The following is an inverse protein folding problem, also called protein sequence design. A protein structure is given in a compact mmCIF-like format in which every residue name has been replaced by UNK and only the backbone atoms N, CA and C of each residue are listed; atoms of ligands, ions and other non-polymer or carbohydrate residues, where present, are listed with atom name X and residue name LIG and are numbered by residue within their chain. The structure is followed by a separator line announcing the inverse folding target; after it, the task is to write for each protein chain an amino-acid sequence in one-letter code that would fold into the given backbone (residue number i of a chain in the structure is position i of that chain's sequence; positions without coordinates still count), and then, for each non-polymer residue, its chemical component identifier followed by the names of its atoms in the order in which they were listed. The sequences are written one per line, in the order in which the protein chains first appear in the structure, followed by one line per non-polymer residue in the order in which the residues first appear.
data_IF_011275374411
#
_entry.id   IF_011275374411
#
_cell.length_a   1.000
_cell.length_b   1.000
_cell.length_c   1.000
_cell.angle_alpha   90.00
_cell.angle_beta   90.00
_cell.angle_gamma   90.00
#
_symmetry.space_group_name_H-M   'P 1'
#
loop_
_entity.id
_entity.type
_entity.pdbx_description
1 polymer ?
#
# COMPACT_ATOMS: atom_id res chain seq x y z
N UNK A 1 -1.00 57.83 27.55
CA UNK A 1 -2.13 57.13 26.75
C UNK A 1 -2.46 55.67 27.29
N UNK A 2 -3.32 55.20 27.72
CA UNK A 2 -3.77 54.21 28.58
C UNK A 2 -3.26 52.71 27.61
N UNK A 3 -3.13 52.29 28.62
CA UNK A 3 -2.99 50.61 28.67
C UNK A 3 -4.48 49.91 27.96
N UNK A 4 -4.71 49.23 27.54
CA UNK A 4 -6.04 48.69 27.65
C UNK A 4 -6.17 47.28 28.36
N UNK A 5 -6.79 46.70 28.98
CA UNK A 5 -6.43 45.64 30.00
C UNK A 5 -6.40 44.30 28.86
N UNK A 6 -5.70 43.20 28.57
CA UNK A 6 -6.20 42.21 28.12
C UNK A 6 -6.95 41.30 28.64
N UNK A 7 -7.34 41.25 29.16
CA UNK A 7 -8.73 41.12 29.59
C UNK A 7 -10.16 41.23 28.35
N UNK A 8 -9.83 42.14 28.35
CA UNK A 8 -11.12 42.09 26.64
C UNK A 8 -10.68 41.58 25.83
N UNK A 9 -9.32 41.23 25.47
CA UNK A 9 -9.03 40.53 24.37
C UNK A 9 -9.38 38.66 24.31
N UNK A 10 -9.36 38.60 25.53
CA UNK A 10 -9.68 37.44 25.56
C UNK A 10 -10.81 37.04 25.63
N UNK A 11 -11.96 37.73 26.24
CA UNK A 11 -13.49 37.43 26.43
C UNK A 11 -13.77 37.56 24.84
N UNK A 12 -13.26 38.83 23.40
CA UNK A 12 -14.01 38.31 22.27
C UNK A 12 -13.40 37.28 21.71
N UNK A 13 -12.34 36.48 21.99
CA UNK A 13 -11.89 35.70 21.02
C UNK A 13 -12.56 34.30 21.89
N UNK A 14 -12.82 34.05 22.96
CA UNK A 14 -13.78 32.92 23.65
C UNK A 14 -15.17 33.72 22.85
N UNK A 15 -15.80 34.66 22.73
CA UNK A 15 -17.06 34.41 22.26
C UNK A 15 -17.02 34.10 20.69
N UNK A 16 -15.68 34.44 19.62
CA UNK A 16 -15.93 34.51 18.73
C UNK A 16 -15.55 32.68 18.36
N UNK A 17 -14.59 31.86 19.07
CA UNK A 17 -14.91 30.31 19.11
C UNK A 17 -16.26 30.22 19.63
N UNK A 18 -16.78 30.49 20.27
CA UNK A 18 -18.15 29.98 20.70
C UNK A 18 -19.21 29.74 19.47
N UNK A 19 -19.02 31.05 19.26
CA UNK A 19 -19.82 31.34 17.79
C UNK A 19 -19.65 30.53 16.47
N UNK A 20 -18.66 30.06 16.79
CA UNK A 20 -18.21 29.17 15.60
C UNK A 20 -18.07 28.06 15.32
N UNK A 21 -18.53 27.26 16.85
CA UNK A 21 -19.37 25.96 17.12
C UNK A 21 -20.59 25.81 16.78
N UNK A 22 -21.25 27.08 17.37
CA UNK A 22 -22.98 27.34 17.31
C UNK A 22 -23.17 26.97 15.90
N UNK A 23 -22.49 27.94 15.08
CA UNK A 23 -22.62 28.10 13.41
C UNK A 23 -22.02 26.73 12.59
N UNK A 24 -21.34 25.75 13.45
CA UNK A 24 -20.50 24.61 12.77
C UNK A 24 -21.32 24.66 11.03
N UNK A 25 -20.74 24.72 10.33
CA UNK A 25 -22.02 24.48 9.16
C UNK A 25 -22.19 23.02 8.79
N UNK A 26 -23.71 22.30 8.51
CA UNK A 26 -23.76 21.10 8.85
C UNK A 26 -23.04 20.57 7.77
N UNK A 27 -22.50 19.24 8.52
CA UNK A 27 -22.11 18.18 6.98
C UNK A 27 -22.26 18.24 5.73
N UNK A 28 -22.02 18.12 4.51
CA UNK A 28 -22.47 17.69 3.66
C UNK A 28 -22.85 16.10 3.99
N UNK A 29 -24.39 15.99 3.18
CA UNK A 29 -25.00 14.68 3.60
C UNK A 29 -23.85 13.62 2.39
N UNK A 30 -24.00 12.54 2.92
CA UNK A 30 -23.08 10.79 2.46
C UNK A 30 -23.34 11.19 0.69
N UNK A 31 -24.64 11.50 0.28
CA UNK A 31 -24.68 12.11 -1.35
C UNK A 31 -23.90 12.87 -2.52
N UNK A 32 -24.25 14.01 -0.81
CA UNK A 32 -22.75 15.54 -1.77
C UNK A 32 -21.86 14.86 -1.52
N UNK A 33 -21.01 13.93 -0.23
CA UNK A 33 -19.42 13.84 -0.56
C UNK A 33 -19.05 12.91 -1.76
N UNK A 34 -20.76 11.93 -1.97
CA UNK A 34 -20.21 11.21 -3.17
C UNK A 34 -20.21 11.67 -4.02
N UNK A 35 -21.23 12.93 -4.48
CA UNK A 35 -21.10 13.24 -6.09
C UNK A 35 -19.90 14.31 -5.93
N UNK A 36 -19.38 14.89 -5.08
CA UNK A 36 -18.32 15.43 -4.83
C UNK A 36 -16.84 14.99 -5.23
N UNK A 37 -16.87 13.79 -4.55
CA UNK A 37 -15.63 12.91 -4.44
C UNK A 37 -15.93 12.10 -5.86
N UNK A 38 -16.96 11.93 -6.32
CA UNK A 38 -17.29 11.54 -7.93
C UNK A 38 -16.53 12.26 -8.90
N UNK A 39 -17.00 13.56 -8.66
CA UNK A 39 -17.05 14.96 -9.55
C UNK A 39 -15.31 15.44 -9.55
N UNK A 40 -14.70 15.22 -8.43
CA UNK A 40 -13.53 15.42 -8.16
C UNK A 40 -12.23 14.49 -9.32
N UNK A 41 -12.71 13.38 -8.34
CA UNK A 41 -11.67 12.23 -8.93
C UNK A 41 -12.34 11.76 -10.70
N UNK A 42 -13.37 12.46 -11.11
CA UNK A 42 -13.65 11.82 -12.58
C UNK A 42 -13.69 12.90 -13.31
N UNK A 43 -13.24 14.85 -12.80
CA UNK A 43 -12.87 15.49 -13.52
C UNK A 43 -11.58 16.49 -12.70
N UNK A 44 -10.24 15.93 -12.69
CA UNK A 44 -9.50 16.71 -11.67
C UNK A 44 -8.72 17.53 -12.78
N UNK A 45 -9.28 17.41 -13.79
CA UNK A 45 -8.42 18.70 -15.19
C UNK A 45 -9.51 19.73 -15.67
N UNK A 46 -11.03 19.97 -14.87
CA UNK A 46 -11.41 21.02 -15.31
C UNK A 46 -11.44 22.31 -14.97
N UNK A 47 -10.71 22.73 -13.44
CA UNK A 47 -10.22 23.47 -12.91
C UNK A 47 -9.17 23.86 -13.23
N UNK A 48 -8.32 23.45 -14.13
CA UNK A 48 -6.73 23.90 -14.38
C UNK A 48 -7.08 24.57 -16.45
N UNK A 49 -7.71 24.33 -16.52
CA UNK A 49 -8.20 24.78 -18.04
C UNK A 49 -8.50 26.57 -18.06
N UNK A 50 -9.11 27.23 -17.19
CA UNK A 50 -9.63 28.22 -16.79
C UNK A 50 -8.66 29.09 -16.63
N UNK A 51 -7.24 29.03 -16.35
CA UNK A 51 -5.98 29.53 -16.19
C UNK A 51 -4.57 29.69 -16.79
N UNK A 52 -4.94 28.76 -17.91
CA UNK A 52 -3.76 28.66 -19.13
C UNK A 52 -4.15 29.36 -20.40
N UNK A 53 -3.70 30.67 -20.35
CA UNK A 53 -3.40 31.30 -21.86
C UNK A 53 -3.31 30.43 -23.14
N UNK A 54 -3.41 30.84 -24.26
CA UNK A 54 -4.38 30.28 -25.51
C UNK A 54 -2.97 29.88 -26.57
N UNK A 55 -1.60 29.76 -25.73
CA UNK A 55 -0.79 29.46 -26.86
C UNK A 55 0.36 28.39 -26.15
N UNK A 56 -0.30 27.14 -26.17
CA UNK A 56 1.15 26.44 -25.90
C UNK A 56 1.13 25.48 -26.68
N UNK A 57 2.98 24.95 -27.35
CA UNK A 57 2.93 24.31 -28.74
C UNK A 57 2.60 22.73 -28.34
N UNK A 58 2.07 21.97 -29.01
CA UNK A 58 2.02 20.54 -29.17
C UNK A 58 3.20 19.75 -28.19
N UNK A 59 4.36 20.02 -28.54
CA UNK A 59 5.03 19.28 -27.69
C UNK A 59 5.42 19.15 -26.02
N UNK A 60 4.89 20.79 -25.91
CA UNK A 60 4.71 20.82 -24.06
C UNK A 60 3.85 20.11 -24.05
N UNK A 61 2.88 19.71 -24.29
CA UNK A 61 1.32 19.18 -23.96
C UNK A 61 1.85 17.48 -24.13
N UNK A 62 2.43 17.63 -24.99
CA UNK A 62 3.04 15.91 -24.55
C UNK A 62 3.57 15.41 -23.78
N UNK A 63 4.89 16.20 -23.80
CA UNK A 63 5.66 16.21 -22.52
C UNK A 63 5.27 16.34 -21.33
N UNK A 64 4.03 17.07 -20.73
CA UNK A 64 2.78 17.25 -19.31
C UNK A 64 2.54 15.86 -19.69
N UNK A 65 1.58 15.49 -20.41
CA UNK A 65 0.89 13.93 -20.42
C UNK A 65 2.20 13.03 -19.76
N UNK A 66 3.49 12.83 -20.20
CA UNK A 66 4.25 12.30 -20.36
C UNK A 66 4.79 12.21 -18.68
N UNK A 67 4.83 13.59 -18.19
CA UNK A 67 5.30 13.42 -16.88
C UNK A 67 3.89 13.04 -16.19
N UNK A 68 3.10 13.18 -16.22
CA UNK A 68 1.57 12.27 -15.68
C UNK A 68 1.69 11.40 -15.40
N UNK A 69 1.83 10.27 -16.47
CA UNK A 69 2.16 9.01 -16.97
C UNK A 69 3.85 8.46 -15.98
N UNK A 70 4.42 9.03 -16.26
CA UNK A 70 5.49 8.58 -15.51
C UNK A 70 6.66 9.98 -14.82
N UNK A 71 5.84 10.19 -13.53
CA UNK A 71 6.50 10.98 -12.81
C UNK A 71 8.13 10.49 -12.14
N UNK A 72 8.84 9.48 -12.55
CA UNK A 72 9.99 9.08 -12.32
C UNK A 72 10.83 10.15 -13.54
N UNK A 73 10.33 10.95 -14.67
CA UNK A 73 10.96 11.91 -15.54
C UNK A 73 11.03 12.83 -14.93
N UNK A 74 9.85 13.53 -14.17
CA UNK A 74 9.94 14.44 -13.16
C UNK A 74 10.94 14.94 -12.23
N UNK A 75 11.01 13.92 -11.23
CA UNK A 75 11.71 14.15 -9.92
C UNK A 75 13.16 13.56 -10.49
N UNK A 76 13.16 12.73 -11.36
CA UNK A 76 14.92 12.29 -11.98
C UNK A 76 15.74 13.15 -12.44
N UNK A 77 15.08 14.38 -12.97
CA UNK A 77 15.48 15.71 -13.26
C UNK A 77 16.36 16.64 -11.96
N UNK A 78 15.82 16.44 -11.05
CA UNK A 78 16.24 17.28 -9.83
C UNK A 78 16.47 16.37 -8.57
N UNK A 79 17.43 15.28 -8.93
CA UNK A 79 17.16 14.26 -7.80
C UNK A 79 19.05 14.06 -7.86
N UNK A 80 19.67 14.29 -6.68
CA UNK A 80 20.78 14.58 -6.04
C UNK A 80 21.71 13.48 -6.11
N UNK A 81 22.73 13.52 -6.45
CA UNK A 81 23.71 12.21 -5.81
C UNK A 81 23.78 11.52 -4.32
N UNK A 82 23.73 13.08 -3.64
CA UNK A 82 23.48 12.62 -1.84
C UNK A 82 22.64 11.79 -1.81
N UNK A 83 21.35 11.69 -2.64
CA UNK A 83 19.92 11.15 -2.22
C UNK A 83 20.22 9.98 -3.06
N UNK A 84 20.64 9.68 -3.99
CA UNK A 84 21.22 8.32 -4.44
C UNK A 84 22.06 6.95 -3.26
N UNK A 85 23.04 7.64 -2.52
CA UNK A 85 23.61 7.27 -1.68
C UNK A 85 22.77 6.30 -0.68
N UNK A 86 21.63 7.53 -0.15
CA UNK A 86 20.41 7.03 0.81
C UNK A 86 20.04 5.79 0.26
N UNK A 87 19.26 6.04 -0.66
CA UNK A 87 18.23 5.14 -1.36
C UNK A 87 18.88 4.02 -1.91
N UNK A 88 19.95 3.85 -2.46
CA UNK A 88 20.54 2.40 -2.52
C UNK A 88 20.89 1.66 -1.03
N UNK A 89 21.16 2.47 -0.02
CA UNK A 89 21.96 2.09 0.89
C UNK A 89 20.24 1.49 1.47
N UNK A 90 19.39 2.15 1.41
CA UNK A 90 17.73 1.66 2.01
C UNK A 90 17.03 0.63 1.20
N UNK A 91 17.52 0.66 -0.47
CA UNK A 91 16.94 -0.33 -1.24
C UNK A 91 17.61 -1.78 -0.87
N UNK A 92 19.43 -1.70 -0.87
CA UNK A 92 19.56 -2.71 -0.50
C UNK A 92 19.20 -3.38 0.69
N UNK A 93 18.92 -2.47 1.58
CA UNK A 93 18.44 -3.16 2.88
C UNK A 93 16.96 -3.47 3.38
N UNK A 94 16.47 -3.37 2.26
CA UNK A 94 14.97 -3.72 2.02
C UNK A 94 15.34 -5.32 0.53
N UNK A 95 15.85 -4.88 -0.54
CA UNK A 95 16.26 -5.97 -0.95
C UNK A 95 16.47 -7.13 -0.26
N UNK A 96 17.75 -6.97 0.49
CA UNK A 96 18.50 -7.99 1.87
C UNK A 96 17.28 -9.04 2.05
N UNK A 97 16.08 -8.28 2.72
CA UNK A 97 15.12 -8.60 3.54
C UNK A 97 13.82 -9.28 2.66
N UNK A 98 13.76 -8.62 1.23
CA UNK A 98 12.84 -9.00 0.11
C UNK A 98 12.98 -10.55 0.21
N UNK A 99 14.31 -11.06 -0.55
CA UNK A 99 14.21 -12.08 -1.07
C UNK A 99 14.13 -13.46 -0.21
N UNK A 100 14.26 -13.42 1.08
CA UNK A 100 14.30 -14.24 1.93
C UNK A 100 12.60 -14.48 1.78
N UNK A 101 11.96 -13.61 2.24
CA UNK A 101 10.20 -13.24 3.02
C UNK A 101 9.85 -13.60 1.43
N UNK A 102 10.25 -13.25 0.43
CA UNK A 102 9.74 -13.57 -0.85
C UNK A 102 9.71 -15.33 -1.36
N UNK A 103 10.41 -15.94 -1.13
CA UNK A 103 10.56 -17.07 -1.27
C UNK A 103 9.78 -17.91 -0.29
N UNK A 104 9.61 -17.34 0.73
CA UNK A 104 8.86 -17.91 1.88
C UNK A 104 7.62 -17.82 1.42
N UNK A 105 7.41 -16.79 0.74
CA UNK A 105 6.13 -16.11 0.92
C UNK A 105 5.20 -17.34 -0.78
N UNK A 106 6.23 -17.66 -1.35
CA UNK A 106 5.93 -18.81 -2.73
C UNK A 106 5.32 -19.97 -2.14
N UNK A 107 6.41 -20.76 -1.28
CA UNK A 107 6.34 -22.01 -0.81
C UNK A 107 4.70 -21.71 -0.02
N UNK A 108 4.19 -20.43 1.08
CA UNK A 108 3.08 -20.79 1.75
C UNK A 108 1.90 -21.03 0.22
N UNK A 109 2.11 -19.81 -0.87
CA UNK A 109 1.29 -20.21 -1.82
C UNK A 109 1.69 -21.30 -2.42
N UNK A 110 1.95 -22.48 -2.63
CA UNK A 110 2.76 -24.10 -2.93
C UNK A 110 2.71 -24.28 -4.16
N UNK A 111 4.08 -22.76 -4.30
CA UNK A 111 4.48 -22.69 -5.79
C UNK A 111 6.18 -22.83 -5.56
N UNK A 112 6.86 -22.52 -6.70
CA UNK A 112 8.48 -23.16 -6.78
C UNK A 112 8.87 -21.52 -6.06
N UNK A 113 10.03 -21.21 -5.58
CA UNK A 113 10.84 -20.36 -5.12
C UNK A 113 10.57 -19.27 -6.03
N UNK A 114 11.10 -19.48 -7.34
CA UNK A 114 11.79 -18.85 -8.24
C UNK A 114 10.34 -17.64 -8.66
N UNK A 115 8.84 -17.91 -8.59
CA UNK A 115 7.85 -17.10 -9.14
C UNK A 115 7.68 -16.21 -7.43
N UNK A 116 8.01 -16.23 -5.95
CA UNK A 116 8.47 -15.99 -5.01
C UNK A 116 9.63 -14.62 -5.81
N UNK A 117 10.67 -15.04 -6.11
CA UNK A 117 11.75 -14.15 -7.00
C UNK A 117 11.64 -12.73 -7.90
N UNK A 118 10.72 -13.52 -9.05
CA UNK A 118 10.00 -12.93 -9.86
C UNK A 118 8.84 -11.67 -9.59
N UNK A 119 8.26 -11.79 -8.40
CA UNK A 119 6.97 -10.89 -7.93
C UNK A 119 7.99 -10.69 -6.88
N UNK A 120 8.76 -10.11 -6.68
CA UNK A 120 9.48 -9.32 -5.75
C UNK A 120 10.29 -8.70 -6.33
N UNK A 121 10.82 -8.96 -7.96
CA UNK A 121 11.80 -7.89 -8.85
C UNK A 121 10.44 -7.02 -10.07
N UNK A 122 9.89 -8.06 -10.27
CA UNK A 122 8.97 -6.80 -11.12
C UNK A 122 8.18 -5.81 -10.95
N UNK A 123 7.26 -6.08 -10.02
CA UNK A 123 6.22 -5.35 -9.56
C UNK A 123 6.40 -4.11 -8.82
N UNK A 124 7.72 -4.15 -8.43
CA UNK A 124 8.40 -3.02 -7.88
C UNK A 124 9.05 -2.13 -8.95
N UNK A 125 9.66 -2.75 -9.41
CA UNK A 125 10.15 -1.59 -10.60
C UNK A 125 9.31 -1.40 -11.59
N UNK A 126 8.25 -1.84 -11.97
CA UNK A 126 6.89 -1.49 -12.86
C UNK A 126 6.50 -0.37 -11.90
N UNK A 127 6.27 -0.75 -10.59
CA UNK A 127 6.24 0.66 -9.69
C UNK A 127 7.06 2.16 -9.96
N UNK A 128 8.02 1.68 -9.42
CA UNK A 128 9.30 2.94 -9.48
C UNK A 128 9.19 3.22 -10.76
N UNK A 129 8.66 2.99 -12.04
CA UNK A 129 8.46 3.71 -13.26
C UNK A 129 6.87 4.55 -13.26
N UNK A 130 5.95 3.80 -13.01
CA UNK A 130 4.36 4.25 -12.85
C UNK A 130 4.02 4.93 -12.16
N UNK A 131 4.90 5.06 -10.43
CA UNK A 131 4.04 5.27 -9.40
C UNK A 131 4.27 6.86 -8.65
N UNK A 132 3.45 7.19 -8.27
CA UNK A 132 3.40 8.60 -8.01
C UNK A 132 3.78 8.87 -6.87
N UNK A 133 4.83 7.78 -5.70
CA UNK A 133 4.99 7.73 -4.52
C UNK A 133 6.15 7.60 -4.92
N UNK A 134 7.23 7.79 -4.10
CA UNK A 134 8.65 7.45 -4.39
C UNK A 134 9.12 6.37 -3.06
N UNK A 135 8.10 6.57 -1.93
CA UNK A 135 8.27 5.92 -0.45
C UNK A 135 7.45 4.76 -0.35
N UNK A 136 6.76 4.44 -1.54
CA UNK A 136 5.47 3.09 -1.68
C UNK A 136 7.08 1.90 -1.63
N UNK A 137 7.11 1.04 -1.16
CA UNK A 137 7.86 -0.49 -1.25
C UNK A 137 6.30 -1.37 -1.52
N UNK A 138 6.55 -1.65 -2.36
CA UNK A 138 5.91 -2.76 -3.09
C UNK A 138 6.31 -4.02 -3.04
N UNK A 139 5.55 -5.18 -2.79
CA UNK A 139 5.99 -6.73 -2.62
C UNK A 139 5.01 -7.50 -2.67
N UNK A 140 5.78 -9.40 -2.40
CA UNK A 140 4.21 -10.26 -1.83
C UNK A 140 4.39 -10.43 -0.43
N UNK A 141 2.69 -10.71 -0.33
CA UNK A 141 2.42 -10.61 1.19
C UNK A 141 1.50 -11.88 1.15
N UNK A 142 2.25 -12.01 2.79
CA UNK A 142 1.60 -13.54 3.10
C UNK A 142 0.38 -14.10 3.13
N UNK A 143 -0.31 -12.76 3.40
CA UNK A 143 -1.75 -13.02 3.49
C UNK A 143 -2.17 -13.42 2.20
N UNK A 144 -1.70 -13.09 0.88
CA UNK A 144 -2.70 -13.01 -0.49
C UNK A 144 -1.88 -14.51 -0.95
N UNK A 145 -0.68 -14.47 -0.30
CA UNK A 145 -0.39 -16.44 -0.74
C UNK A 145 -1.25 -17.15 -0.08
N UNK A 146 -1.28 -17.49 1.25
CA UNK A 146 -2.20 -18.12 2.11
C UNK A 146 -3.54 -18.20 1.17
N UNK A 147 -3.98 -16.93 0.81
CA UNK A 147 -5.48 -16.82 0.40
C UNK A 147 -5.08 -17.49 -0.69
N UNK A 148 -4.39 -17.40 -2.15
CA UNK A 148 -4.58 -18.09 -2.99
C UNK A 148 -4.19 -19.53 -2.96
N UNK A 149 -3.38 -19.92 -2.14
CA UNK A 149 -3.02 -21.44 -1.68
C UNK A 149 -4.68 -21.64 -1.10
N UNK A 150 -5.13 -21.39 0.07
CA UNK A 150 -6.63 -22.56 0.08
C UNK A 150 -7.69 -21.70 -0.94
N UNK A 151 -7.58 -21.03 -1.75
CA UNK A 151 -8.65 -21.04 -2.74
C UNK A 151 -8.03 -22.03 -4.15
N UNK A 152 -6.80 -21.75 -4.33
CA UNK A 152 -6.55 -22.66 -5.71
C UNK A 152 -6.64 -24.38 -5.05
N UNK A 153 -6.26 -24.87 -4.27
CA UNK A 153 -6.26 -26.17 -3.50
C UNK A 153 -7.64 -27.10 -3.55
N UNK A 154 -8.78 -26.13 -3.44
CA UNK A 154 -10.15 -26.33 -3.39
C UNK A 154 -10.23 -26.67 -4.83
N UNK A 155 -9.71 -26.38 -5.87
CA UNK A 155 -10.03 -26.47 -7.29
C UNK A 155 -9.00 -27.76 -7.80
N UNK A 156 -8.01 -27.06 -7.55
CA UNK A 156 -6.91 -28.55 -8.19
C UNK A 156 -5.71 -29.09 -6.45
N UNK A 157 -5.33 -30.03 -6.73
CA UNK A 157 -4.36 -30.44 -5.85
C UNK A 157 -2.81 -30.03 -6.28
N UNK A 158 -2.16 -29.36 -6.12
CA UNK A 158 -1.00 -28.99 -6.39
C UNK A 158 -0.19 -30.68 -6.52
N UNK A 159 -0.17 -31.68 -5.58
CA UNK A 159 0.37 -32.80 -5.73
C UNK A 159 -0.12 -33.68 -7.06
N UNK A 160 -1.30 -33.65 -6.90
CA UNK A 160 -1.84 -34.57 -8.37
C UNK A 160 -1.41 -33.79 -10.08
N UNK A 161 -1.57 -32.32 -10.11
CA UNK A 161 -0.94 -31.77 -11.44
C UNK A 161 -0.79 -30.44 -11.44
N UNK A 162 0.43 -30.14 -10.35
CA UNK A 162 1.42 -29.07 -10.50
C UNK A 162 1.49 -27.99 -11.73
N UNK A 163 1.22 -28.58 -13.13
CA UNK A 163 1.04 -27.78 -14.33
C UNK A 163 -0.34 -27.14 -13.91
N UNK A 164 -1.17 -28.06 -13.51
CA UNK A 164 -2.90 -27.43 -13.98
C UNK A 164 -2.77 -26.15 -12.61
N UNK A 165 -2.25 -26.44 -11.35
CA UNK A 165 -2.48 -25.80 -10.00
C UNK A 165 -1.88 -24.56 -11.24
N UNK A 166 -0.50 -23.97 -10.97
CA UNK A 166 0.02 -23.01 -11.83
C UNK A 166 -0.78 -22.46 -12.80
N UNK A 167 -1.49 -22.98 -13.78
CA UNK A 167 -2.13 -22.03 -15.08
C UNK A 167 -2.97 -21.60 -14.38
N UNK A 168 -3.97 -22.23 -13.57
CA UNK A 168 -4.75 -21.88 -12.54
C UNK A 168 -4.57 -20.57 -11.64
N UNK A 169 -3.08 -20.10 -10.82
CA UNK A 169 -3.14 -18.78 -10.31
C UNK A 169 -2.61 -17.94 -11.12
N UNK A 170 -1.85 -18.53 -12.28
CA UNK A 170 -1.39 -17.49 -13.17
C UNK A 170 -2.67 -16.80 -13.72
N UNK A 171 -3.63 -17.37 -14.28
CA UNK A 171 -4.90 -16.82 -14.74
C UNK A 171 -5.92 -16.31 -13.44
N UNK A 172 -6.14 -16.65 -12.12
CA UNK A 172 -6.39 -15.51 -11.21
C UNK A 172 -5.56 -14.17 -11.22
N UNK A 173 -4.26 -14.60 -11.33
CA UNK A 173 -3.51 -13.62 -11.25
C UNK A 173 -3.99 -12.30 -12.09
N UNK A 174 -3.86 -12.85 -13.38
CA UNK A 174 -4.31 -11.89 -14.76
C UNK A 174 -5.52 -11.18 -14.21
N UNK A 175 -6.90 -12.26 -13.84
CA UNK A 175 -8.07 -11.60 -13.71
C UNK A 175 -8.07 -10.52 -12.80
N UNK A 176 -7.33 -10.84 -11.72
CA UNK A 176 -7.11 -10.18 -10.26
C UNK A 176 -6.46 -8.57 -11.15
N UNK A 177 -5.29 -8.73 -11.86
CA UNK A 177 -4.74 -7.83 -11.74
C UNK A 177 -5.59 -6.34 -13.02
N UNK A 178 -6.51 -7.60 -14.09
CA UNK A 178 -7.28 -6.75 -14.82
C UNK A 178 -8.78 -6.07 -14.09
N UNK A 179 -9.02 -6.62 -13.17
CA UNK A 179 -9.90 -6.06 -12.27
C UNK A 179 -9.17 -4.50 -11.63
N UNK A 180 -8.16 -4.66 -11.20
CA UNK A 180 -7.54 -4.04 -10.71
C UNK A 180 -7.17 -2.35 -11.42
N UNK A 181 -6.86 -3.10 -12.50
CA UNK A 181 -6.92 -1.96 -14.15
C UNK A 181 -8.27 -1.37 -14.05
N UNK A 182 -9.17 -1.92 -14.27
CA UNK A 182 -10.82 -1.49 -14.43
C UNK A 182 -11.05 -0.85 -13.42
N UNK A 183 -10.57 -0.78 -12.48
CA UNK A 183 -11.12 -0.15 -11.22
C UNK A 183 -9.97 0.98 -11.22
N UNK A 184 -9.19 1.22 -11.51
CA UNK A 184 -8.31 2.28 -11.69
C UNK A 184 -8.71 3.26 -12.83
N UNK A 185 -9.33 2.56 -14.00
CA UNK A 185 -9.38 3.22 -15.18
C UNK A 185 -10.84 4.25 -14.93
N UNK A 186 -11.28 3.68 -14.03
CA UNK A 186 -13.45 3.82 -13.20
C UNK A 186 -12.62 4.52 -12.51
N UNK A 187 -11.41 5.39 -12.23
CA UNK A 187 -11.39 6.01 -10.73
C UNK A 187 -11.63 5.19 -9.78
N UNK A 188 -12.09 4.53 -9.46
CA UNK A 188 -13.14 4.04 -8.03
C UNK A 188 -12.49 3.96 -6.58
N UNK A 189 -10.87 4.72 -7.10
CA UNK A 189 -10.27 5.05 -5.79
C UNK A 189 -11.20 6.02 -4.59
N UNK A 190 -12.19 6.54 -5.00
CA UNK A 190 -13.09 7.95 -4.49
C UNK A 190 -13.63 6.31 -3.29
N UNK A 191 -13.92 5.14 -3.34
CA UNK A 191 -14.96 4.14 -2.75
C UNK A 191 -13.88 3.81 -1.51
N UNK A 192 -12.42 3.93 -1.38
CA UNK A 192 -11.38 4.37 0.12
C UNK A 192 -11.55 5.35 0.83
N UNK A 193 -12.26 6.70 0.48
CA UNK A 193 -12.92 7.83 1.22
C UNK A 193 -14.51 7.45 2.11
N UNK A 194 -15.26 6.26 1.46
CA UNK A 194 -16.11 5.59 2.08
C UNK A 194 -15.93 4.79 3.05
N UNK A 195 -14.55 4.52 2.82
CA UNK A 195 -14.43 3.62 4.54
C UNK A 195 -13.94 4.19 5.63
N UNK A 196 -14.78 3.52 6.82
CA UNK A 196 -14.44 4.59 8.05
C UNK A 196 -13.36 4.73 8.42
N UNK A 197 -12.78 5.81 8.96
CA UNK A 197 -11.30 5.49 9.81
C UNK A 197 -11.29 4.39 10.86
N UNK A 198 -11.79 4.09 11.36
CA UNK A 198 -12.05 2.62 12.21
C UNK A 198 -12.13 1.47 11.37
N UNK A 199 -12.13 1.59 10.33
CA UNK A 199 -12.04 0.39 9.44
C UNK A 199 -10.51 0.41 8.65
N UNK A 200 -9.95 1.25 8.72
CA UNK A 200 -8.62 1.93 7.84
C UNK A 200 -8.05 1.31 9.05
N UNK A 201 -7.90 2.03 9.95
CA UNK A 201 -7.02 1.41 11.59
C UNK A 201 -6.68 0.14 11.58
N UNK A 202 -8.15 -0.49 12.10
CA UNK A 202 -8.34 -1.82 12.25
C UNK A 202 -7.66 -2.52 10.94
N UNK A 203 -7.81 -2.05 9.72
CA UNK A 203 -6.90 -2.99 8.69
C UNK A 203 -5.53 -2.54 8.75
N UNK A 204 -5.19 -1.74 8.59
CA UNK A 204 -3.26 -1.24 9.17
C UNK A 204 -3.15 -2.00 10.31
N UNK A 205 -3.82 -1.95 11.48
CA UNK A 205 -3.63 -2.65 13.02
C UNK A 205 -3.64 -4.18 12.14
N UNK A 206 -4.10 -4.74 11.65
CA UNK A 206 -3.93 -6.40 11.39
C UNK A 206 -2.56 -6.44 10.52
N UNK A 207 -2.25 -5.64 9.04
CA UNK A 207 -1.25 -5.44 8.25
C UNK A 207 0.16 -5.50 9.45
N UNK A 208 0.02 -5.00 10.41
CA UNK A 208 1.39 -4.45 10.73
C UNK A 208 1.32 -5.42 11.91
N UNK A 209 0.66 -5.96 12.50
CA UNK A 209 0.52 -7.64 13.12
C UNK A 209 1.45 -8.70 12.10
N UNK A 210 0.65 -8.62 11.21
CA UNK A 210 1.22 -9.54 9.80
C UNK A 210 2.59 -9.40 9.49
N UNK A 211 2.57 -8.28 9.58
CA UNK A 211 4.23 -7.91 9.05
C UNK A 211 5.40 -8.30 10.48
N UNK A 212 4.77 -7.99 11.57
CA UNK A 212 5.41 -8.22 13.02
C UNK A 212 5.63 -9.75 12.71
N UNK A 213 4.45 -10.63 12.71
CA UNK A 213 4.63 -11.88 12.81
C UNK A 213 5.57 -12.37 11.50
N UNK A 214 5.85 -11.73 10.25
CA UNK A 214 6.69 -11.96 9.22
C UNK A 214 8.18 -11.77 9.62
N UNK A 215 8.32 -11.05 10.14
CA UNK A 215 9.94 -10.50 10.63
C UNK A 215 9.74 -11.42 11.88
N UNK A 216 9.37 -12.10 12.95
CA UNK A 216 9.23 -12.69 14.18
C UNK A 216 10.05 -14.46 13.61
N UNK A 217 9.17 -14.98 12.35
CA UNK A 217 9.21 -15.86 11.57
C UNK A 217 11.07 -15.42 10.78
N UNK A 218 11.55 -14.81 10.06
CA UNK A 218 13.07 -14.59 9.96
C UNK A 218 13.74 -14.59 10.90
N UNK A 219 13.26 -13.98 11.93
CA UNK A 219 14.04 -14.10 13.23
C UNK A 219 14.63 -15.47 14.09
N UNK A 220 13.09 -15.83 14.25
CA UNK A 220 13.58 -17.48 14.51
C UNK A 220 13.95 -18.43 13.75
N UNK A 221 14.51 -18.01 12.80
CA UNK A 221 15.29 -19.20 11.63
C UNK A 221 14.42 -20.21 11.30
N UNK A 222 13.05 -20.53 11.48
CA UNK A 222 12.51 -21.82 10.91
C UNK A 222 12.05 -21.75 9.99
N UNK A 223 12.93 -22.39 8.99
CA UNK A 223 13.80 -22.45 7.70
C UNK A 223 12.67 -23.95 7.20
N UNK A 224 12.52 -24.66 8.17
CA UNK A 224 11.67 -26.19 8.03
C UNK A 224 10.44 -25.85 8.06
N UNK A 225 9.34 -25.70 7.14
CA UNK A 225 8.26 -26.19 7.28
C UNK A 225 8.28 -27.77 6.46
N UNK A 226 8.16 -28.35 7.52
CA UNK A 226 7.18 -29.40 7.21
C UNK A 226 5.72 -29.04 7.42
N UNK A 227 4.77 -29.52 6.75
CA UNK A 227 3.40 -29.49 6.61
C UNK A 227 2.45 -29.56 7.85
N UNK A 228 2.87 -28.60 8.77
CA UNK A 228 1.20 -28.79 9.39
C UNK A 228 1.46 -27.36 10.39
N UNK A 229 0.59 -26.73 10.41
CA UNK A 229 0.33 -24.96 10.48
C UNK A 229 0.11 -25.47 12.48
N UNK A 230 1.11 -24.64 12.85
CA UNK A 230 0.88 -24.29 14.53
C UNK A 230 1.72 -22.98 14.27
N UNK A 231 0.74 -22.00 15.06
CA UNK A 231 1.03 -21.24 15.85
C UNK A 231 1.35 -21.46 17.39
N UNK A 232 0.63 -22.31 17.52
CA UNK A 232 0.78 -23.09 18.77
C UNK A 232 1.72 -23.09 19.29
N UNK A 233 2.31 -24.33 18.02
CA UNK A 233 3.72 -24.99 18.38
C UNK A 233 4.73 -23.92 18.45
N UNK A 234 4.75 -22.35 17.86
CA UNK A 234 5.84 -21.58 18.26
C UNK A 234 5.58 -21.12 19.21
N UNK A 235 4.87 -21.07 20.32
CA UNK A 235 4.14 -20.75 21.51
C UNK A 235 4.80 -21.71 22.76
N UNK A 236 4.03 -23.22 21.74
CA UNK A 236 4.65 -23.92 22.79
C UNK A 236 6.25 -23.94 23.28
N UNK A 237 6.93 -23.97 21.66
CA UNK A 237 8.54 -23.72 21.93
C UNK A 237 8.81 -22.68 22.96
N UNK A 238 8.84 -21.18 22.29
CA UNK A 238 9.39 -20.53 23.21
C UNK A 238 8.71 -20.58 24.45
N UNK A 239 7.70 -21.09 24.99
CA UNK A 239 7.23 -20.89 26.92
C UNK A 239 8.19 -22.45 27.12
N UNK A 240 8.25 -23.67 26.47
CA UNK A 240 9.51 -24.41 27.01
C UNK A 240 10.90 -23.87 26.92
N UNK A 241 11.31 -23.11 26.14
CA UNK A 241 12.83 -22.74 26.31
C UNK A 241 12.95 -21.73 27.26
N UNK A 242 11.51 -21.39 27.98
CA UNK A 242 11.66 -20.49 28.98
C UNK A 242 11.73 -21.37 30.43
N UNK A 243 11.55 -22.39 30.83
CA UNK A 243 11.17 -23.20 31.49
C UNK A 243 12.40 -24.31 31.70
N UNK A 244 13.52 -24.18 31.01
CA UNK A 244 14.75 -25.27 31.20
C UNK A 244 15.91 -23.82 30.59
N UNK A 245 16.55 -23.08 32.41
CA UNK A 245 17.71 -22.63 32.05
C UNK A 245 18.97 -23.41 31.98
N UNK A 246 19.57 -23.25 31.15
CA UNK A 246 20.67 -24.20 30.92
C UNK A 246 21.52 -24.53 32.25
N UNK A 247 21.18 -26.07 31.86
CA UNK A 247 22.81 -26.62 32.94
C UNK A 247 23.60 -27.08 31.87
#
# INVERSE_FOLDING_TARGET
MSSLPVEEQQADVEVERTQWVLNSPNPPSLLQELVSSVKETIFPYRSKLTSSSPKQPRSRVAVSVLQGLFPILSWARNYKASKFKKDLMAGLTLASLCIPQSIGYANLAKLDPQYGLYTSVVPPLIYALMGSSREIAIGPVAVVSLLLSSMITKLEDPITDPVAYRKLVFTVTFFAGAFQAVFGLLRLGFLVDFLSHAAIVGFMGGAAIVIGLQQLKGLLGISHFTTKTDVVSVLEAVFRSFHHPVS
#
